data_IF_481304779060
#
_entry.id   IF_481304779060
#
_cell.length_a   1.000
_cell.length_b   1.000
_cell.length_c   1.000
_cell.angle_alpha   90.00
_cell.angle_beta   90.00
_cell.angle_gamma   90.00
#
_symmetry.space_group_name_H-M   'P 1'
#
loop_
_entity.id
_entity.type
_entity.pdbx_description
1 polymer ?
#
# COMPACT_ATOMS: atom_id res chain seq x y z
N UNK A 1 23.03 -3.91 -8.33
CA UNK A 1 21.97 -3.24 -8.88
C UNK A 1 21.55 -2.39 -7.68
N UNK A 2 21.92 -0.75 -8.17
CA UNK A 2 21.52 0.00 -6.99
C UNK A 2 20.43 1.06 -7.67
N UNK A 3 19.24 1.53 -7.03
CA UNK A 3 18.02 2.47 -7.48
C UNK A 3 18.20 3.21 -6.52
N UNK A 4 17.93 4.12 -6.94
CA UNK A 4 18.24 5.45 -5.55
C UNK A 4 16.81 6.40 -6.03
N UNK A 5 16.07 6.45 -7.01
CA UNK A 5 15.62 7.36 -7.40
C UNK A 5 13.77 6.27 -8.22
N UNK A 6 12.41 6.55 -7.34
CA UNK A 6 11.95 5.88 -7.89
C UNK A 6 11.48 6.33 -9.27
N UNK A 7 11.22 5.75 -10.27
CA UNK A 7 10.58 6.92 -11.96
C UNK A 7 9.19 6.82 -12.04
N UNK A 8 8.16 6.27 -10.87
CA UNK A 8 6.84 6.88 -10.91
C UNK A 8 6.90 8.45 -9.95
N UNK A 9 7.26 8.31 -8.93
CA UNK A 9 7.22 9.54 -8.44
C UNK A 9 8.18 10.32 -7.94
N UNK A 10 9.39 9.89 -8.17
CA UNK A 10 10.73 10.97 -7.88
C UNK A 10 11.11 10.82 -6.39
N UNK A 11 10.70 10.01 -5.95
CA UNK A 11 11.09 9.78 -4.34
C UNK A 11 12.78 9.01 -4.28
N UNK A 12 13.54 9.42 -3.23
CA UNK A 12 14.45 8.42 -3.03
C UNK A 12 14.01 7.48 -2.16
N UNK A 13 14.69 5.75 -3.06
CA UNK A 13 14.40 4.66 -2.20
C UNK A 13 16.23 4.41 -2.06
N UNK A 14 15.91 2.90 -1.80
CA UNK A 14 17.32 2.32 -1.32
C UNK A 14 16.74 1.02 -1.50
N UNK A 15 17.76 0.00 -2.00
CA UNK A 15 17.73 -1.61 -2.07
C UNK A 15 18.09 -1.73 -0.42
N UNK A 16 17.11 -2.65 0.23
CA UNK A 16 17.35 -2.73 1.46
C UNK A 16 17.56 -4.41 1.54
N UNK A 17 16.94 -5.58 0.69
CA UNK A 17 17.64 -7.08 0.90
C UNK A 17 17.88 -7.14 -1.08
N UNK A 18 18.18 -7.99 -1.29
CA UNK A 18 18.41 -9.15 -2.84
C UNK A 18 17.94 -10.56 -2.16
N UNK A 19 17.30 -11.01 -3.59
CA UNK A 19 16.64 -12.57 -3.17
C UNK A 19 16.79 -13.20 -4.47
N UNK A 20 17.95 -14.07 -3.73
CA UNK A 20 18.71 -14.89 -5.10
C UNK A 20 18.97 -16.45 -5.41
N UNK A 21 17.85 -16.81 -4.01
CA UNK A 21 17.55 -18.68 -4.19
C UNK A 21 16.47 -18.93 -5.86
N UNK A 22 17.55 -19.87 -6.62
CA UNK A 22 16.80 -19.94 -7.74
C UNK A 22 15.03 -20.54 -7.88
N UNK A 23 15.17 -21.30 -6.19
CA UNK A 23 13.44 -21.57 -5.82
C UNK A 23 12.49 -20.53 -5.86
N UNK A 24 12.65 -19.59 -4.74
CA UNK A 24 12.60 -18.46 -4.19
C UNK A 24 12.06 -17.54 -5.63
N UNK A 25 12.85 -17.12 -6.30
CA UNK A 25 12.46 -16.31 -7.54
C UNK A 25 11.54 -16.91 -8.78
N UNK A 26 11.50 -18.28 -8.43
CA UNK A 26 10.76 -19.39 -9.10
C UNK A 26 9.15 -18.92 -8.88
N UNK A 27 9.12 -19.24 -7.39
CA UNK A 27 7.38 -19.04 -6.56
C UNK A 27 7.44 -17.27 -6.50
N UNK A 28 8.05 -16.80 -6.67
CA UNK A 28 7.91 -15.34 -6.65
C UNK A 28 7.30 -14.97 -8.26
N UNK A 29 7.62 -15.27 -9.17
CA UNK A 29 7.35 -15.79 -10.75
C UNK A 29 5.92 -16.21 -10.99
N UNK A 30 5.68 -17.31 -10.61
CA UNK A 30 4.09 -18.43 -10.56
C UNK A 30 3.69 -17.49 -9.78
N UNK A 31 3.32 -16.89 -8.97
CA UNK A 31 2.65 -15.96 -8.04
C UNK A 31 2.24 -14.85 -8.49
N UNK A 32 3.18 -14.05 -9.61
CA UNK A 32 3.14 -12.73 -10.53
C UNK A 32 1.90 -13.35 -11.67
N UNK A 33 2.11 -14.38 -12.54
CA UNK A 33 1.76 -14.88 -13.46
C UNK A 33 0.24 -15.07 -12.93
N UNK A 34 -0.11 -15.73 -12.09
CA UNK A 34 -1.16 -16.15 -11.38
C UNK A 34 -2.12 -14.82 -11.30
N UNK A 35 -1.20 -13.98 -10.27
CA UNK A 35 -2.19 -12.70 -10.55
C UNK A 35 -2.70 -11.83 -11.60
N UNK A 36 -1.94 -11.48 -12.38
CA UNK A 36 -1.88 -10.91 -13.75
C UNK A 36 -2.90 -11.76 -14.22
N UNK A 37 -2.95 -13.02 -14.44
CA UNK A 37 -4.06 -13.88 -15.22
C UNK A 37 -5.59 -13.43 -14.32
N UNK A 38 -5.78 -13.06 -13.23
CA UNK A 38 -6.81 -12.76 -12.22
C UNK A 38 -6.64 -11.29 -12.29
N UNK A 39 -6.14 -10.30 -12.68
CA UNK A 39 -6.34 -8.96 -13.00
C UNK A 39 -7.25 -8.48 -13.75
N UNK A 40 -7.50 -9.45 -14.82
CA UNK A 40 -8.46 -9.02 -15.66
C UNK A 40 -9.68 -9.53 -15.48
N UNK A 41 -10.09 -10.55 -14.77
CA UNK A 41 -10.97 -10.66 -13.61
C UNK A 41 -11.86 -10.27 -12.27
N UNK A 42 -10.78 -9.28 -11.97
CA UNK A 42 -10.98 -9.03 -10.40
C UNK A 42 -10.80 -7.47 -10.97
N UNK A 43 -12.11 -6.72 -11.56
CA UNK A 43 -12.60 -5.35 -11.17
C UNK A 43 -13.46 -5.94 -9.77
N UNK A 44 -12.13 -6.15 -8.86
CA UNK A 44 -12.76 -5.75 -7.42
C UNK A 44 -13.74 -4.67 -6.89
N UNK A 45 -15.22 -4.29 -7.27
CA UNK A 45 -15.70 -3.56 -6.74
C UNK A 45 -15.75 -3.03 -5.09
N UNK A 46 -15.01 -2.32 -5.05
CA UNK A 46 -15.12 -2.14 -3.70
C UNK A 46 -16.20 -2.13 -3.14
N UNK A 47 -16.68 -2.90 -1.94
CA UNK A 47 -17.89 -2.28 -1.30
C UNK A 47 -18.23 -0.93 -1.22
N UNK A 48 -19.28 -0.76 -1.78
CA UNK A 48 -19.86 1.09 -1.60
C UNK A 48 -19.49 1.48 -0.27
N UNK A 49 -18.96 3.03 -0.02
CA UNK A 49 -18.76 3.61 0.61
C UNK A 49 -19.75 3.42 1.96
N UNK A 50 -18.82 3.09 2.98
CA UNK A 50 -18.87 2.52 4.47
C UNK A 50 -19.65 4.19 5.18
N UNK A 51 -20.94 4.07 5.54
CA UNK A 51 -21.08 5.36 6.62
C UNK A 51 -19.82 5.07 7.91
N UNK A 52 -19.36 6.41 8.35
CA UNK A 52 -17.88 6.36 9.31
C UNK A 52 -19.16 5.64 10.72
N UNK A 53 -18.04 5.37 11.65
CA UNK A 53 -18.75 4.45 12.79
C UNK A 53 -19.08 5.58 13.60
N UNK A 54 -21.02 5.22 13.77
CA UNK A 54 -21.42 6.03 14.56
C UNK A 54 -21.15 6.07 16.08
N UNK A 55 -19.53 6.89 16.24
CA UNK A 55 -19.13 7.30 18.25
C UNK A 55 -19.85 7.65 18.85
N UNK A 56 -20.28 8.11 19.83
CA UNK A 56 -20.91 9.15 20.42
C UNK A 56 -19.08 9.50 20.65
N UNK A 57 -18.96 11.18 20.30
CA UNK A 57 -18.07 11.83 20.54
C UNK A 57 -17.01 11.68 22.03
N UNK A 58 -16.25 11.00 22.30
CA UNK A 58 -15.84 10.77 22.94
C UNK A 58 -14.35 11.33 23.05
N UNK A 59 -14.61 12.69 22.22
CA UNK A 59 -13.61 14.34 22.53
C UNK A 59 -14.60 15.32 22.23
N UNK A 60 -15.02 15.79 23.55
CA UNK A 60 -15.65 17.06 23.50
C UNK A 60 -14.73 17.98 23.36
N UNK A 61 -15.27 19.71 23.51
CA UNK A 61 -14.72 20.67 23.38
C UNK A 61 -13.61 21.09 24.10
N UNK A 62 -12.53 20.22 23.98
CA UNK A 62 -11.16 21.32 25.31
C UNK A 62 -10.55 22.44 24.37
N UNK A 63 -12.04 23.47 25.19
CA UNK A 63 -11.02 24.97 24.89
C UNK A 63 -9.87 25.30 25.26
N UNK A 64 -9.45 26.58 24.40
CA UNK A 64 -8.47 26.96 24.86
C UNK A 64 -6.82 26.50 24.27
N UNK A 65 -6.41 27.26 23.35
CA UNK A 65 -5.11 28.60 23.60
C UNK A 65 -5.45 29.06 22.15
N UNK A 66 -5.33 30.35 22.49
CA UNK A 66 -5.04 31.53 21.48
C UNK A 66 -3.42 31.42 21.78
N UNK A 67 -2.39 31.56 20.45
CA UNK A 67 -1.59 31.72 20.84
C UNK A 67 -0.99 32.46 19.52
N UNK A 68 -0.82 33.91 19.93
CA UNK A 68 -0.42 35.19 19.16
C UNK A 68 0.39 35.22 17.65
#
# INVERSE_FOLDING_TARGET
MDIEVCEHCGGHVKVIASIEDPDIIEQILKHLKQKAAKADTNHHTQPPERAPPLTPSLFGPSQTRLFN
#
